data_IF_649649521731
#
_entry.id   IF_649649521731
#
_cell.length_a   1.000
_cell.length_b   1.000
_cell.length_c   1.000
_cell.angle_alpha   90.00
_cell.angle_beta   90.00
_cell.angle_gamma   90.00
#
_symmetry.space_group_name_H-M   'P 1'
#
loop_
_entity.id
_entity.type
_entity.pdbx_description
1 polymer ?
#
# COMPACT_ATOMS: atom_id res chain seq x y z
N UNK A 1 -10.16 26.16 -8.79
CA UNK A 1 -9.14 27.31 -8.03
C UNK A 1 -7.58 26.26 -7.93
N UNK A 2 -7.80 25.30 -7.16
CA UNK A 2 -7.02 24.21 -7.21
C UNK A 2 -6.87 23.73 -8.24
N UNK A 3 -7.49 22.62 -8.93
CA UNK A 3 -7.24 22.14 -10.36
C UNK A 3 -6.08 23.32 -11.16
N UNK A 4 -6.57 24.46 -11.13
CA UNK A 4 -5.09 24.86 -11.99
C UNK A 4 -3.58 25.68 -11.39
N UNK A 5 -4.28 25.36 -10.27
CA UNK A 5 -2.48 26.09 -8.98
C UNK A 5 -1.67 24.83 -8.80
N UNK A 6 -2.15 23.67 -8.59
CA UNK A 6 -1.35 22.61 -7.85
C UNK A 6 -1.67 21.37 -8.80
N UNK A 7 -0.22 21.12 -9.33
CA UNK A 7 0.72 20.38 -10.34
C UNK A 7 0.10 18.94 -10.48
N UNK A 8 -0.60 18.17 -8.51
CA UNK A 8 -1.02 17.23 -8.41
C UNK A 8 -2.46 16.89 -8.68
N UNK A 9 -3.36 18.05 -8.15
CA UNK A 9 -4.61 17.90 -8.64
C UNK A 9 -4.75 17.89 -10.29
N UNK A 10 -4.01 18.80 -10.64
CA UNK A 10 -4.34 18.86 -12.55
C UNK A 10 -3.75 17.26 -12.85
N UNK A 11 -2.97 16.68 -12.52
CA UNK A 11 -2.40 15.55 -13.02
C UNK A 11 -3.25 14.79 -12.53
N UNK A 12 -4.06 14.41 -11.37
CA UNK A 12 -4.54 13.55 -11.28
C UNK A 12 -6.50 13.60 -11.74
N UNK A 13 -6.35 14.85 -12.21
CA UNK A 13 -7.43 15.24 -12.85
C UNK A 13 -7.70 14.31 -14.41
N UNK A 14 -6.56 14.97 -15.38
CA UNK A 14 -6.02 14.06 -16.57
C UNK A 14 -6.05 12.76 -16.33
N UNK A 15 -5.65 12.16 -15.45
CA UNK A 15 -5.61 10.99 -15.17
C UNK A 15 -7.76 10.13 -15.25
N UNK A 16 -8.10 10.67 -13.85
CA UNK A 16 -9.46 10.24 -13.90
C UNK A 16 -10.46 10.76 -15.04
N UNK A 17 -10.34 11.63 -16.05
CA UNK A 17 -10.83 12.08 -17.44
C UNK A 17 -10.43 11.52 -18.30
N UNK A 18 -9.41 10.22 -17.97
CA UNK A 18 -8.76 9.44 -19.53
C UNK A 18 -7.72 9.96 -20.48
N UNK A 19 -7.33 11.57 -19.94
CA UNK A 19 -6.61 12.25 -20.85
C UNK A 19 -4.97 11.71 -20.42
N UNK A 20 -4.84 10.87 -19.96
CA UNK A 20 -3.20 10.62 -19.19
C UNK A 20 -3.80 8.87 -18.42
N UNK A 21 -2.45 7.63 -18.62
CA UNK A 21 -3.47 6.52 -18.05
C UNK A 21 -2.37 6.22 -16.44
N UNK A 22 -1.24 7.56 -16.00
CA UNK A 22 -0.85 7.47 -14.99
C UNK A 22 -0.11 8.76 -14.75
N UNK A 23 0.40 8.94 -13.14
CA UNK A 23 0.96 9.60 -12.88
C UNK A 23 2.10 9.36 -11.98
N UNK A 24 3.12 10.33 -12.17
CA UNK A 24 4.41 10.18 -11.08
C UNK A 24 5.11 11.39 -10.95
N UNK A 25 4.84 11.67 -9.09
CA UNK A 25 4.59 12.42 -8.62
C UNK A 25 5.42 12.50 -7.14
N UNK A 26 6.20 13.42 -6.35
CA UNK A 26 7.09 13.08 -5.20
C UNK A 26 8.43 13.54 -5.15
N UNK A 27 8.76 14.35 -6.51
CA UNK A 27 10.61 14.55 -6.29
C UNK A 27 10.55 15.94 -5.13
N UNK A 28 10.00 16.92 -5.74
CA UNK A 28 9.83 18.10 -5.04
C UNK A 28 8.90 18.44 -3.63
N UNK A 29 7.92 17.09 -3.33
CA UNK A 29 7.23 17.37 -2.75
C UNK A 29 7.07 16.18 -1.41
N UNK A 30 6.78 16.40 0.01
CA UNK A 30 6.39 15.21 1.14
C UNK A 30 5.53 14.30 0.07
N UNK A 31 6.08 12.75 0.26
CA UNK A 31 5.19 11.55 0.21
C UNK A 31 3.43 12.27 0.95
N UNK A 32 3.42 12.03 1.95
CA UNK A 32 2.07 12.27 2.84
C UNK A 32 1.05 13.25 1.88
N UNK A 33 1.89 14.69 1.48
CA UNK A 33 1.08 15.98 0.68
C UNK A 33 0.96 15.26 -0.52
N UNK A 34 1.81 14.68 -1.27
CA UNK A 34 1.66 14.35 -2.75
C UNK A 34 0.32 13.41 -2.61
N UNK A 35 0.23 11.92 -1.87
CA UNK A 35 -0.48 11.28 -1.93
C UNK A 35 -2.02 11.54 -1.17
N UNK A 36 -2.04 12.50 -0.50
CA UNK A 36 -3.18 13.83 0.06
C UNK A 36 -3.57 14.43 -1.30
N UNK A 37 -2.66 15.04 -2.37
CA UNK A 37 -3.13 15.64 -3.06
C UNK A 37 -3.77 15.15 -4.31
N UNK A 38 -3.68 13.49 -4.61
CA UNK A 38 -3.90 12.54 -5.40
C UNK A 38 -5.40 11.73 -4.76
N UNK A 39 -5.50 11.74 -3.36
CA UNK A 39 -6.33 11.20 -2.94
C UNK A 39 -7.85 12.21 -3.18
N UNK A 40 -7.72 13.43 -3.63
CA UNK A 40 -8.57 14.21 -3.56
C UNK A 40 -9.92 14.19 -4.99
N UNK A 41 -8.70 13.34 -5.30
CA UNK A 41 -9.44 13.26 -7.15
C UNK A 41 -9.71 11.81 -7.70
N UNK A 42 -8.41 11.01 -6.83
CA UNK A 42 -8.09 9.54 -7.41
C UNK A 42 -8.81 8.56 -6.04
N UNK A 43 -10.14 8.01 -6.22
CA UNK A 43 -10.61 7.05 -5.20
C UNK A 43 -9.91 6.04 -5.20
N UNK A 44 -9.44 5.36 -3.83
CA UNK A 44 -9.42 3.71 -4.03
C UNK A 44 -9.91 2.91 -4.89
N UNK A 45 -9.70 1.47 -5.45
CA UNK A 45 -10.60 1.16 -6.16
C UNK A 45 -11.57 0.39 -5.37
N UNK A 46 -12.96 0.02 -5.62
CA UNK A 46 -13.88 -0.42 -4.83
C UNK A 46 -13.34 -1.79 -3.99
N UNK A 47 -13.83 -2.28 -2.96
CA UNK A 47 -13.11 -3.11 -2.56
C UNK A 47 -11.36 -2.93 -2.46
N UNK A 48 -10.91 -2.35 -2.98
CA UNK A 48 -9.63 -2.71 -2.65
C UNK A 48 -8.93 -1.38 -1.72
N UNK A 49 -7.44 -1.80 -0.96
CA UNK A 49 -6.71 -0.44 -0.47
C UNK A 49 -5.57 -0.06 -0.68
N UNK A 50 -5.18 1.29 -0.72
CA UNK A 50 -4.53 1.94 -1.25
C UNK A 50 -2.83 1.75 -0.27
N UNK A 51 -1.96 0.69 -1.28
CA UNK A 51 -0.79 0.67 -0.06
C UNK A 51 0.82 1.11 -0.61
N UNK A 52 1.66 1.73 0.50
CA UNK A 52 3.05 1.33 -0.14
C UNK A 52 3.75 0.14 -0.59
N UNK A 53 4.54 -0.06 -1.57
CA UNK A 53 5.15 -1.47 -1.18
C UNK A 53 6.84 -1.08 -1.44
N UNK A 54 7.32 -1.80 -1.12
CA UNK A 54 8.98 -1.56 -1.25
C UNK A 54 9.06 -2.79 -2.17
N UNK A 55 10.09 -2.41 -2.86
CA UNK A 55 10.77 -4.01 -3.31
C UNK A 55 12.48 -4.34 -3.10
N UNK A 56 12.69 -5.08 -2.21
CA UNK A 56 13.91 -5.49 -1.64
C UNK A 56 14.64 -6.13 -2.57
N UNK A 57 15.97 -6.16 -2.87
CA UNK A 57 17.00 -6.88 -3.80
C UNK A 57 18.01 -7.28 -2.67
N UNK A 58 17.78 -8.30 -2.53
CA UNK A 58 18.94 -9.05 -0.76
C UNK A 58 19.50 -10.31 -1.67
N UNK A 59 20.76 -10.01 -1.74
CA UNK A 59 21.74 -11.40 -2.43
C UNK A 59 21.18 -12.29 -3.33
N UNK A 60 21.06 -11.56 -4.49
CA UNK A 60 20.23 -11.92 -5.60
C UNK A 60 18.75 -12.70 -5.63
N UNK A 61 17.69 -11.99 -4.41
CA UNK A 61 16.51 -12.49 -4.22
C UNK A 61 15.78 -11.22 -3.97
N UNK A 62 14.58 -10.99 -4.69
CA UNK A 62 13.19 -10.02 -4.38
C UNK A 62 12.53 -10.71 -3.21
N UNK A 63 12.16 -9.54 -2.37
CA UNK A 63 11.56 -9.55 -1.44
C UNK A 63 10.54 -8.04 -1.35
N UNK A 64 9.19 -8.64 -1.52
CA UNK A 64 8.29 -7.15 -1.55
C UNK A 64 7.98 -6.96 0.17
N UNK A 65 7.57 -5.96 0.47
CA UNK A 65 7.66 -5.35 1.93
C UNK A 65 6.43 -4.32 1.42
N UNK A 66 5.61 -4.49 2.39
CA UNK A 66 4.47 -3.84 2.33
C UNK A 66 3.24 -4.07 3.74
N UNK A 67 3.02 -2.93 4.42
CA UNK A 67 2.72 -1.65 3.89
C UNK A 67 3.89 -0.48 4.65
N UNK A 68 4.73 0.02 4.08
CA UNK A 68 6.06 0.74 4.21
C UNK A 68 5.37 2.09 4.28
N UNK A 69 4.65 2.80 3.75
CA UNK A 69 4.18 4.03 3.38
C UNK A 69 2.85 4.36 3.89
N UNK A 70 1.91 4.01 3.97
CA UNK A 70 0.32 4.63 4.01
C UNK A 70 -0.47 4.10 5.98
N UNK A 71 -0.46 3.35 5.64
CA UNK A 71 -1.03 3.06 7.38
C UNK A 71 0.28 2.70 8.43
N UNK A 72 -0.33 3.20 9.17
CA UNK A 72 0.99 3.47 10.45
C UNK A 72 1.01 2.07 11.04
N UNK A 73 -0.36 2.20 11.77
CA UNK A 73 -1.12 1.46 12.93
C UNK A 73 -1.98 0.32 12.67
N UNK A 74 -2.19 -0.29 11.31
CA UNK A 74 -3.67 -1.17 10.86
C UNK A 74 -3.88 -1.74 11.77
N UNK A 75 -5.26 -2.17 12.13
CA UNK A 75 -6.00 -3.51 12.56
C UNK A 75 -6.01 -4.65 11.73
N UNK A 76 -6.74 -5.41 11.96
CA UNK A 76 -6.61 -6.49 11.60
C UNK A 76 -7.32 -7.13 10.45
N UNK A 77 -8.61 -6.26 10.15
CA UNK A 77 -9.01 -6.40 8.86
C UNK A 77 -8.03 -5.91 7.84
N UNK A 78 -7.58 -4.22 8.09
CA UNK A 78 -6.47 -3.56 7.36
C UNK A 78 -5.23 -4.82 6.97
N UNK A 79 -4.59 -5.28 7.86
CA UNK A 79 -3.41 -5.92 7.48
C UNK A 79 -3.61 -6.96 6.82
N UNK A 80 -4.81 -8.18 7.27
CA UNK A 80 -5.20 -8.57 5.82
C UNK A 80 -5.54 -8.13 4.41
N UNK A 81 -6.03 -6.92 4.57
CA UNK A 81 -6.43 -5.74 3.12
C UNK A 81 -5.33 -5.99 2.56
N UNK A 82 -3.84 -5.06 2.90
CA UNK A 82 -2.72 -5.24 2.75
C UNK A 82 -1.84 -6.12 1.91
N UNK A 83 -2.33 -7.78 2.84
CA UNK A 83 -2.17 -8.78 2.49
C UNK A 83 -2.21 -9.09 1.27
N UNK A 84 -3.62 -9.57 0.90
CA UNK A 84 -3.96 -9.63 -0.38
C UNK A 84 -3.74 -8.60 -1.25
N UNK A 85 -3.28 -7.47 -1.26
CA UNK A 85 -3.06 -6.02 -2.41
C UNK A 85 -1.84 -6.15 -2.68
N UNK A 86 -1.03 -6.59 -1.86
CA UNK A 86 0.79 -7.01 -1.79
C UNK A 86 0.75 -8.12 -2.54
N UNK A 87 0.10 -9.38 -2.74
CA UNK A 87 -0.37 -10.38 -3.38
C UNK A 87 -0.35 -10.09 -4.57
N UNK A 88 -1.49 -9.31 -4.58
CA UNK A 88 -1.84 -8.78 -6.26
C UNK A 88 -0.96 -7.98 -7.02
N UNK A 89 -0.08 -7.15 -6.43
CA UNK A 89 1.14 -6.67 -6.72
C UNK A 89 2.06 -7.83 -7.30
N UNK A 90 2.40 -8.82 -5.80
CA UNK A 90 3.60 -9.82 -6.63
C UNK A 90 3.30 -10.52 -7.92
N UNK A 91 1.58 -10.50 -8.16
CA UNK A 91 1.59 -11.71 -9.52
C UNK A 91 1.56 -10.83 -10.61
N UNK A 92 0.92 -9.85 -10.00
CA UNK A 92 1.45 -8.57 -11.67
C UNK A 92 2.78 -8.26 -12.22
N UNK A 93 3.42 -8.23 -10.92
CA UNK A 93 4.82 -8.68 -11.14
C UNK A 93 5.31 -10.12 -11.54
N UNK A 94 4.83 -10.72 -11.88
CA UNK A 94 5.12 -12.24 -11.88
C UNK A 94 5.40 -13.26 -11.54
N UNK A 95 5.57 -13.02 -10.11
CA UNK A 95 5.89 -13.78 -8.87
C UNK A 95 4.93 -14.47 -8.04
N UNK A 96 4.90 -15.75 -8.08
CA UNK A 96 4.37 -16.88 -7.34
C UNK A 96 3.86 -16.31 -5.61
N UNK A 97 3.26 -15.55 -5.06
CA UNK A 97 2.69 -14.92 -3.82
C UNK A 97 3.00 -15.59 -2.24
N UNK A 98 3.86 -15.35 -1.94
CA UNK A 98 4.57 -16.19 -0.46
C UNK A 98 4.38 -15.51 0.41
N UNK A 99 3.39 -15.18 1.02
CA UNK A 99 3.21 -13.99 2.05
C UNK A 99 3.79 -14.88 3.61
N UNK A 100 4.49 -13.79 4.18
CA UNK A 100 4.53 -14.02 5.70
C UNK A 100 4.45 -12.70 5.99
N UNK A 101 3.30 -12.73 7.29
CA UNK A 101 2.80 -11.81 8.03
C UNK A 101 3.58 -11.64 9.46
N UNK A 102 4.43 -10.23 9.47
CA UNK A 102 5.54 -10.32 10.68
C UNK A 102 4.90 -9.86 11.51
N UNK A 103 5.56 -10.08 12.68
CA UNK A 103 5.55 -9.84 14.51
C UNK A 103 6.58 -10.00 15.31
N UNK A 104 6.77 -9.33 16.48
CA UNK A 104 7.92 -9.80 17.05
C UNK A 104 7.61 -11.06 17.68
N UNK A 105 6.64 -11.31 18.17
CA UNK A 105 6.12 -12.86 18.41
C UNK A 105 5.64 -13.76 17.14
N UNK A 106 6.09 -15.24 17.37
CA UNK A 106 6.17 -16.20 16.16
C UNK A 106 5.18 -17.09 16.93
N UNK A 107 4.23 -17.29 16.03
CA UNK A 107 2.53 -18.21 15.94
C UNK A 107 1.99 -17.90 17.95
N UNK A 108 2.22 -16.49 17.87
CA UNK A 108 1.75 -16.18 19.20
C UNK A 108 2.40 -16.04 20.48
N UNK A 109 3.78 -16.48 20.17
CA UNK A 109 4.58 -16.52 21.64
C UNK A 109 5.93 -15.59 21.58
N UNK A 110 6.12 -14.66 22.58
CA UNK A 110 5.32 -14.29 23.34
C UNK A 110 4.49 -13.62 22.83
N UNK A 111 3.13 -13.61 24.25
CA UNK A 111 1.89 -13.02 23.70
C UNK A 111 2.43 -11.21 23.52
N UNK A 112 0.90 -10.87 23.11
CA UNK A 112 0.98 -9.24 23.40
C UNK A 112 -0.21 -9.26 21.96
N UNK A 113 -0.55 -7.86 22.59
CA UNK A 113 -1.59 -7.25 21.22
C UNK A 113 -1.65 -7.30 19.81
N UNK A 114 -0.35 -6.46 19.66
CA UNK A 114 0.72 -6.13 18.49
C UNK A 114 0.33 -7.54 17.83
N UNK A 115 0.38 -8.53 18.19
CA UNK A 115 0.58 -10.25 17.83
C UNK A 115 -0.77 -10.75 17.59
N UNK A 116 -1.65 -10.27 18.23
CA UNK A 116 -3.07 -10.79 18.25
C UNK A 116 -3.78 -10.37 17.14
N UNK A 117 -3.17 -9.14 16.95
CA UNK A 117 -3.53 -8.15 14.99
C UNK A 117 -3.41 -9.11 14.35
N UNK A 118 -1.89 -9.39 14.17
CA UNK A 118 -1.59 -10.34 13.38
C UNK A 118 -2.57 -11.73 12.95
N UNK A 119 -2.35 -12.01 14.38
CA UNK A 119 -3.04 -13.65 14.06
C UNK A 119 -4.77 -13.12 13.69
N UNK A 120 -4.95 -12.23 13.99
CA UNK A 120 -6.92 -11.93 13.67
C UNK A 120 -6.67 -11.89 12.06
N UNK A 121 -5.66 -11.07 11.33
CA UNK A 121 -5.15 -10.75 10.18
C UNK A 121 -5.15 -12.25 9.48
N UNK A 122 -4.59 -12.92 9.98
CA UNK A 122 -4.18 -14.37 9.22
C UNK A 122 -5.72 -15.30 9.14
N UNK A 123 -6.11 -15.28 10.42
CA UNK A 123 -8.12 -16.01 10.27
C UNK A 123 -9.03 -15.20 9.64
N UNK A 124 -8.83 -14.02 8.51
CA UNK A 124 -9.73 -13.68 8.18
C UNK A 124 -8.99 -13.57 6.85
N UNK A 125 -7.69 -14.40 6.74
CA UNK A 125 -7.34 -15.06 4.94
C UNK A 125 -7.74 -16.27 4.36
#
# INVERSE_FOLDING_TARGET
RLINNDRNHFAACMVALGDADGIVTGVTRNYSTALDDVRRVIDAKPGHRVIGVSIVLARGRTVLVADTAVHDMPNAEQIADIAEEAAGFARRMGYEPRIAMLAYSTFGHPQGERSERVQEAVRIL
#
